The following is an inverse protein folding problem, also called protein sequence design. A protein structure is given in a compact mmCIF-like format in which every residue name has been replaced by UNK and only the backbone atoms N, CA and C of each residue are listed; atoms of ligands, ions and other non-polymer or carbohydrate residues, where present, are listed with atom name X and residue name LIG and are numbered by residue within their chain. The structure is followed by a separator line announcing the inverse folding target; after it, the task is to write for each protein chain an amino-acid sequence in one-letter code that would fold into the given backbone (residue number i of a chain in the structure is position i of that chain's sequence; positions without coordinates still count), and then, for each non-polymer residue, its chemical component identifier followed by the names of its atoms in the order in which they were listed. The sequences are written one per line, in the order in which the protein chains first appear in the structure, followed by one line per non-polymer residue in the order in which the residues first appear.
data_IF_499823338408
#
_entry.id   IF_499823338408
#
_cell.length_a   1.000
_cell.length_b   1.000
_cell.length_c   1.000
_cell.angle_alpha   90.00
_cell.angle_beta   90.00
_cell.angle_gamma   90.00
#
_symmetry.space_group_name_H-M   'P 1'
#
loop_
_entity.id
_entity.type
_entity.pdbx_description
1 polymer ?
2 polymer ?
3 polymer ?
4 branched ?
5 non-polymer ?
#
# COMPACT_ATOMS: atom_id res chain seq x y z
N UNK A 10 11.28 7.42 -18.59
CA UNK A 10 10.92 6.02 -18.34
C UNK A 10 10.31 5.75 -16.96
N UNK A 11 10.88 6.37 -15.92
CA UNK A 11 10.53 6.07 -14.51
C UNK A 11 9.12 6.52 -14.13
N UNK A 12 8.72 6.25 -12.88
CA UNK A 12 7.37 6.53 -12.43
C UNK A 12 7.26 6.82 -10.93
N UNK A 13 6.26 7.65 -10.60
CA UNK A 13 6.04 8.15 -9.24
C UNK A 13 7.15 9.09 -8.93
N UNK A 14 7.03 9.85 -7.88
CA UNK A 14 8.10 10.78 -7.63
C UNK A 14 9.09 10.14 -6.66
N UNK A 15 9.39 8.85 -6.86
CA UNK A 15 10.40 8.21 -6.02
C UNK A 15 11.75 8.81 -6.30
N UNK A 16 12.49 9.12 -5.25
CA UNK A 16 13.84 9.61 -5.42
C UNK A 16 14.84 8.52 -5.02
N UNK A 17 16.11 8.78 -5.33
CA UNK A 17 17.22 7.94 -4.89
C UNK A 17 17.11 6.47 -5.29
N UNK A 18 16.54 6.21 -6.46
CA UNK A 18 16.42 4.82 -6.95
C UNK A 18 15.35 4.06 -6.19
N UNK A 19 14.42 4.81 -5.61
CA UNK A 19 13.23 4.20 -5.11
C UNK A 19 12.54 3.51 -6.26
N UNK A 20 11.78 2.48 -5.90
CA UNK A 20 10.98 1.70 -6.82
C UNK A 20 9.54 1.95 -6.42
N UNK A 21 8.71 2.27 -7.40
CA UNK A 21 7.33 2.57 -7.11
C UNK A 21 6.52 1.31 -6.85
N UNK A 22 5.50 1.37 -5.98
CA UNK A 22 4.57 0.24 -5.81
C UNK A 22 3.13 0.71 -5.68
N UNK A 23 2.19 -0.12 -6.10
CA UNK A 23 0.80 0.13 -5.86
C UNK A 23 0.06 -1.16 -5.64
N UNK A 24 -1.20 -1.04 -5.20
CA UNK A 24 -2.01 -2.22 -4.93
C UNK A 24 -3.47 -2.12 -5.39
N UNK A 25 -3.86 -3.05 -6.25
CA UNK A 25 -5.18 -3.05 -6.85
C UNK A 25 -6.29 -3.14 -5.82
N UNK A 26 -6.05 -3.79 -4.68
CA UNK A 26 -7.08 -3.94 -3.67
C UNK A 26 -7.29 -2.69 -2.84
N UNK A 27 -6.47 -1.66 -3.02
CA UNK A 27 -6.58 -0.48 -2.16
C UNK A 27 -6.55 0.84 -2.89
N UNK A 28 -7.56 1.09 -3.71
CA UNK A 28 -7.68 2.35 -4.43
C UNK A 28 -6.39 2.81 -5.12
N UNK A 29 -5.60 1.84 -5.57
CA UNK A 29 -4.30 2.09 -6.20
C UNK A 29 -3.42 3.17 -5.59
N UNK A 30 -3.54 3.33 -4.28
CA UNK A 30 -2.61 4.16 -3.58
C UNK A 30 -1.26 3.70 -4.03
N UNK A 31 -0.33 4.63 -4.19
CA UNK A 31 0.99 4.26 -4.65
C UNK A 31 1.94 4.74 -3.63
N UNK A 32 3.14 4.21 -3.60
CA UNK A 32 4.11 4.61 -2.59
C UNK A 32 5.46 4.04 -2.96
N UNK A 33 6.51 4.56 -2.34
CA UNK A 33 7.82 4.26 -2.82
C UNK A 33 8.37 3.09 -2.07
N UNK A 34 9.30 2.40 -2.71
CA UNK A 34 10.00 1.34 -2.12
C UNK A 34 11.46 1.70 -2.09
N UNK A 35 11.94 2.06 -0.90
CA UNK A 35 13.19 2.78 -0.72
C UNK A 35 14.34 1.93 -0.25
N UNK A 36 15.57 2.30 -0.66
CA UNK A 36 16.69 1.53 -0.22
C UNK A 36 17.29 2.13 1.04
N UNK A 37 17.62 1.26 1.99
CA UNK A 37 18.71 1.52 2.93
C UNK A 37 18.57 2.80 3.74
N UNK A 38 19.42 3.81 3.47
CA UNK A 38 19.45 5.02 4.29
C UNK A 38 18.55 6.11 3.73
N UNK A 39 17.47 5.70 3.05
CA UNK A 39 16.45 6.64 2.60
C UNK A 39 15.10 6.15 3.01
N UNK A 40 14.32 7.05 3.54
CA UNK A 40 12.94 6.78 3.77
C UNK A 40 12.17 7.98 3.32
N UNK A 41 11.02 8.17 3.93
CA UNK A 41 10.16 9.27 3.59
C UNK A 41 9.21 8.76 2.55
N UNK A 42 8.19 9.55 2.25
CA UNK A 42 7.22 9.08 1.27
C UNK A 42 7.92 8.73 -0.06
N UNK A 43 8.99 9.47 -0.38
CA UNK A 43 9.63 9.36 -1.71
C UNK A 43 11.11 8.94 -1.67
N UNK A 44 11.54 8.31 -0.58
CA UNK A 44 12.95 8.09 -0.32
C UNK A 44 13.59 9.45 -0.29
N UNK A 45 12.85 10.43 0.23
CA UNK A 45 13.26 11.84 0.19
C UNK A 45 14.27 12.10 1.25
N UNK A 46 14.37 11.21 2.24
CA UNK A 46 15.07 11.55 3.47
C UNK A 46 16.30 10.73 3.69
N UNK A 47 17.44 11.39 3.75
CA UNK A 47 18.68 10.68 3.94
C UNK A 47 18.79 10.42 5.42
N UNK A 48 18.22 9.30 5.83
CA UNK A 48 18.26 8.90 7.25
C UNK A 48 19.68 8.54 7.76
N UNK A 49 20.61 8.32 6.83
CA UNK A 49 22.04 8.26 7.17
C UNK A 49 22.64 9.57 7.76
N UNK A 50 22.46 10.71 7.09
CA UNK A 50 23.30 11.93 7.31
C UNK A 50 23.19 12.65 8.67
N UNK A 51 24.30 13.27 9.08
CA UNK A 51 24.37 14.01 10.33
C UNK A 51 25.03 15.37 10.22
N UNK A 52 25.51 15.71 9.04
CA UNK A 52 25.98 17.07 8.85
C UNK A 52 25.56 17.58 7.48
N UNK A 53 25.79 18.87 7.22
CA UNK A 53 25.45 19.43 5.92
C UNK A 53 26.68 19.93 5.21
N UNK A 54 26.65 19.71 3.92
CA UNK A 54 27.56 20.26 2.94
C UNK A 54 27.27 21.74 2.83
N UNK A 55 28.29 22.51 2.47
CA UNK A 55 28.22 23.97 2.46
C UNK A 55 26.86 24.56 2.08
N UNK A 56 26.43 25.56 2.85
CA UNK A 56 25.15 26.23 2.62
C UNK A 56 24.01 25.49 3.26
N UNK A 57 23.76 24.26 2.81
CA UNK A 57 22.71 23.41 3.37
C UNK A 57 21.50 23.22 2.47
N UNK A 58 21.43 23.97 1.36
CA UNK A 58 20.29 23.90 0.45
C UNK A 58 19.98 22.51 -0.05
N UNK A 59 21.00 21.69 -0.24
CA UNK A 59 20.83 20.31 -0.66
C UNK A 59 20.92 19.29 0.49
N UNK A 60 20.98 19.74 1.74
CA UNK A 60 20.83 18.85 2.89
C UNK A 60 19.42 18.29 3.06
N UNK A 61 19.30 16.96 3.02
CA UNK A 61 18.09 16.30 3.48
C UNK A 61 18.40 15.57 4.82
N UNK A 62 17.81 14.42 5.10
CA UNK A 62 18.11 13.82 6.39
C UNK A 62 17.56 14.58 7.58
N UNK A 63 17.68 14.00 8.77
CA UNK A 63 16.80 14.37 9.90
C UNK A 63 17.43 15.48 10.71
N UNK A 64 16.86 15.83 11.85
CA UNK A 64 17.45 16.91 12.63
C UNK A 64 16.39 17.94 12.65
N UNK A 65 15.88 18.22 13.85
CA UNK A 65 14.59 18.85 14.00
C UNK A 65 14.55 20.00 14.99
N UNK A 66 15.71 20.56 15.31
CA UNK A 66 15.86 21.41 16.49
C UNK A 66 16.78 22.61 16.19
N UNK A 67 16.50 23.80 16.74
CA UNK A 67 17.38 24.94 16.45
C UNK A 67 18.50 25.03 17.48
N UNK A 68 19.14 26.19 17.63
CA UNK A 68 20.31 26.33 18.50
C UNK A 68 19.98 26.19 19.98
N UNK A 69 18.80 26.68 20.34
CA UNK A 69 18.35 26.73 21.73
C UNK A 69 17.80 25.38 22.18
N UNK A 70 17.73 24.44 21.24
CA UNK A 70 17.14 23.13 21.49
C UNK A 70 15.66 23.12 21.14
N UNK A 71 15.12 24.28 20.79
CA UNK A 71 13.71 24.39 20.46
C UNK A 71 13.43 23.49 19.26
N UNK A 72 12.32 22.72 19.29
CA UNK A 72 11.94 21.85 18.19
C UNK A 72 11.32 22.61 17.04
N UNK A 73 11.58 22.15 15.83
CA UNK A 73 11.04 22.79 14.65
C UNK A 73 9.52 22.61 14.53
N UNK A 74 8.84 23.59 13.97
CA UNK A 74 7.44 23.41 13.56
C UNK A 74 7.40 22.58 12.27
N UNK A 75 6.40 21.67 12.12
CA UNK A 75 6.28 20.87 10.91
C UNK A 75 5.97 21.70 9.68
N UNK A 76 6.64 21.39 8.56
CA UNK A 76 6.46 22.14 7.32
C UNK A 76 5.03 22.17 6.79
N UNK A 77 4.20 21.21 7.24
CA UNK A 77 2.77 21.13 6.86
C UNK A 77 1.79 21.65 7.91
N UNK A 78 2.27 22.06 9.07
CA UNK A 78 1.40 22.58 10.11
C UNK A 78 0.68 23.89 9.66
N UNK A 79 -0.46 24.20 10.26
CA UNK A 79 -1.22 25.41 9.92
C UNK A 79 -0.43 26.73 10.06
N UNK A 80 0.41 26.83 11.09
CA UNK A 80 1.19 28.05 11.26
C UNK A 80 2.17 28.12 10.12
N UNK A 81 2.98 27.07 9.95
CA UNK A 81 4.00 27.09 8.91
C UNK A 81 3.33 27.30 7.53
N UNK A 82 2.11 26.77 7.41
CA UNK A 82 1.38 26.89 6.17
C UNK A 82 1.11 28.35 5.82
N UNK A 83 1.37 29.24 6.78
CA UNK A 83 1.21 30.68 6.53
C UNK A 83 2.51 31.35 6.05
N UNK A 84 3.66 30.71 6.25
CA UNK A 84 4.92 31.30 5.79
C UNK A 84 5.19 31.14 4.30
N UNK A 85 6.35 31.65 3.89
CA UNK A 85 6.83 31.45 2.54
C UNK A 85 7.14 29.98 2.29
N UNK A 86 7.71 29.27 3.26
CA UNK A 86 8.18 27.90 2.99
C UNK A 86 7.40 26.82 3.71
N UNK A 87 6.70 25.99 2.95
CA UNK A 87 5.87 24.94 3.53
C UNK A 87 5.63 23.83 2.53
N UNK A 88 5.14 22.71 3.04
CA UNK A 88 5.13 21.43 2.33
C UNK A 88 4.12 21.37 1.22
N UNK A 89 3.14 22.26 1.25
CA UNK A 89 2.08 22.30 0.23
C UNK A 89 2.42 23.33 -0.79
N UNK A 90 3.45 23.07 -1.61
CA UNK A 90 4.11 24.13 -2.34
C UNK A 90 4.84 23.62 -3.57
N UNK A 91 4.17 22.81 -4.39
CA UNK A 91 4.70 22.41 -5.70
C UNK A 91 6.16 21.97 -5.57
N UNK A 92 7.10 22.90 -5.70
CA UNK A 92 8.52 22.57 -5.53
C UNK A 92 8.87 21.93 -4.18
N UNK A 93 7.89 21.78 -3.29
CA UNK A 93 8.11 21.27 -1.92
C UNK A 93 9.07 20.09 -1.78
N UNK A 94 8.94 19.10 -2.68
CA UNK A 94 9.83 17.95 -2.64
C UNK A 94 11.25 18.37 -2.98
N UNK A 95 11.38 19.19 -4.02
CA UNK A 95 12.69 19.60 -4.48
C UNK A 95 13.36 20.48 -3.46
N UNK A 96 12.57 21.04 -2.55
CA UNK A 96 13.13 21.85 -1.46
C UNK A 96 13.26 21.09 -0.16
N UNK A 97 12.87 19.83 -0.15
CA UNK A 97 12.99 19.02 1.07
C UNK A 97 11.95 19.31 2.12
N UNK A 98 10.89 20.01 1.73
CA UNK A 98 9.87 20.42 2.66
C UNK A 98 8.67 19.51 2.57
N UNK A 99 8.42 18.78 3.64
CA UNK A 99 7.35 17.81 3.66
C UNK A 99 6.61 17.74 4.97
N UNK A 100 6.13 16.55 5.28
CA UNK A 100 5.26 16.27 6.40
C UNK A 100 6.19 15.76 7.48
N UNK A 101 6.96 16.68 8.05
CA UNK A 101 8.00 16.38 9.03
C UNK A 101 8.45 17.73 9.49
N UNK A 102 9.27 17.77 10.53
CA UNK A 102 9.91 19.01 10.92
C UNK A 102 11.44 18.94 10.86
N UNK A 103 11.96 18.25 9.87
CA UNK A 103 13.39 18.22 9.64
C UNK A 103 13.89 19.55 9.09
N UNK A 104 15.08 19.95 9.54
CA UNK A 104 15.74 21.20 9.12
C UNK A 104 15.92 21.31 7.65
N UNK A 105 15.86 22.51 7.11
CA UNK A 105 16.12 22.71 5.68
C UNK A 105 16.60 24.13 5.45
N UNK A 106 17.08 24.40 4.24
CA UNK A 106 17.52 25.74 3.85
C UNK A 106 17.15 25.97 2.41
N UNK A 107 15.85 26.03 2.15
CA UNK A 107 15.34 26.19 0.79
C UNK A 107 15.58 27.59 0.27
N UNK A 108 15.88 28.52 1.16
CA UNK A 108 16.15 29.91 0.76
C UNK A 108 17.58 30.32 1.10
N UNK A 109 18.53 29.44 0.88
CA UNK A 109 19.94 29.80 0.94
C UNK A 109 20.32 30.81 2.03
N UNK A 110 19.96 30.54 3.29
CA UNK A 110 20.63 31.18 4.44
C UNK A 110 22.04 30.58 4.54
N UNK A 111 22.83 31.06 5.49
CA UNK A 111 24.20 30.55 5.67
C UNK A 111 24.17 29.08 5.99
N UNK A 112 23.09 28.65 6.63
CA UNK A 112 22.96 27.27 7.03
C UNK A 112 21.52 26.78 7.12
N UNK A 113 21.32 25.46 7.22
CA UNK A 113 20.07 24.81 7.58
C UNK A 113 19.36 25.41 8.78
N UNK A 114 18.05 25.62 8.62
CA UNK A 114 17.20 26.34 9.58
C UNK A 114 15.80 25.78 9.59
N UNK A 115 14.90 26.45 10.32
CA UNK A 115 13.49 26.06 10.34
C UNK A 115 12.62 27.07 11.07
N UNK A 116 11.30 26.93 10.96
CA UNK A 116 10.34 27.77 11.70
C UNK A 116 10.16 27.26 13.15
N UNK A 117 10.17 28.17 14.11
CA UNK A 117 10.13 27.76 15.51
C UNK A 117 9.22 28.68 16.28
N UNK A 118 8.45 28.07 17.17
CA UNK A 118 7.40 28.79 17.86
C UNK A 118 8.08 29.48 19.03
N UNK A 119 8.39 30.75 18.83
CA UNK A 119 8.92 31.64 19.85
C UNK A 119 8.13 32.92 19.75
N UNK A 120 7.34 33.22 20.77
CA UNK A 120 6.37 34.28 20.63
C UNK A 120 5.14 33.72 19.95
N UNK A 121 4.39 34.57 19.27
CA UNK A 121 3.17 34.19 18.56
C UNK A 121 3.59 33.79 17.13
N UNK A 122 3.33 34.62 16.11
CA UNK A 122 4.15 34.63 14.88
C UNK A 122 5.49 33.89 15.15
N UNK A 123 5.70 32.71 14.51
CA UNK A 123 6.89 31.90 14.76
C UNK A 123 8.06 32.34 13.92
N UNK A 124 9.27 32.11 14.42
CA UNK A 124 10.49 32.75 13.90
C UNK A 124 11.35 31.72 13.20
N UNK A 125 12.05 32.16 12.15
CA UNK A 125 12.99 31.29 11.50
C UNK A 125 14.23 31.26 12.35
N UNK A 126 14.79 30.07 12.53
CA UNK A 126 15.94 29.86 13.43
C UNK A 126 17.02 28.96 12.81
N UNK A 127 18.26 29.42 12.72
CA UNK A 127 19.35 28.54 12.33
C UNK A 127 19.27 27.27 13.18
N UNK A 128 19.57 26.14 12.56
CA UNK A 128 19.25 24.85 13.16
C UNK A 128 20.41 24.01 13.65
N UNK A 129 20.13 23.26 14.72
CA UNK A 129 20.97 22.19 15.31
C UNK A 129 21.67 21.22 14.32
N UNK A 130 22.71 21.65 13.66
CA UNK A 130 23.32 20.78 12.70
C UNK A 130 24.74 21.17 12.47
N UNK A 131 25.53 20.19 12.08
CA UNK A 131 26.95 20.37 11.94
C UNK A 131 27.30 20.48 10.48
N UNK A 132 28.28 21.32 10.19
CA UNK A 132 28.91 21.38 8.88
C UNK A 132 29.97 20.29 8.85
N UNK A 133 29.99 19.53 7.77
CA UNK A 133 30.90 18.40 7.64
C UNK A 133 32.38 18.81 7.61
N UNK A 134 32.66 20.11 7.67
CA UNK A 134 34.02 20.59 7.87
C UNK A 134 34.52 20.25 9.26
N UNK B 1 3.96 -8.44 35.87
CA UNK B 1 5.17 -7.59 35.81
C UNK B 1 5.64 -7.43 34.36
N UNK B 2 6.10 -6.23 34.02
CA UNK B 2 6.35 -5.84 32.62
C UNK B 2 7.84 -5.84 32.33
N UNK B 3 8.45 -4.67 32.10
CA UNK B 3 9.92 -4.54 32.10
C UNK B 3 10.67 -5.47 31.15
N UNK B 4 11.48 -4.88 30.29
CA UNK B 4 12.18 -5.66 29.28
C UNK B 4 13.60 -6.04 29.72
N UNK B 5 14.08 -5.46 30.82
CA UNK B 5 15.40 -5.84 31.31
C UNK B 5 15.43 -7.34 31.52
N UNK B 6 14.30 -7.90 31.94
CA UNK B 6 14.10 -9.34 31.94
C UNK B 6 14.48 -9.96 30.59
N UNK B 7 15.69 -10.51 30.54
CA UNK B 7 16.21 -11.25 29.41
C UNK B 7 16.33 -10.39 28.15
N UNK B 8 15.21 -9.85 27.67
CA UNK B 8 15.20 -8.87 26.60
C UNK B 8 15.34 -9.49 25.24
N UNK B 9 15.60 -10.79 25.13
CA UNK B 9 15.63 -11.45 23.81
C UNK B 9 15.32 -12.94 23.88
N UNK B 10 14.17 -13.22 24.44
CA UNK B 10 13.54 -14.52 24.37
C UNK B 10 12.78 -14.60 23.07
N UNK B 11 11.81 -13.70 22.90
CA UNK B 11 10.87 -13.75 21.77
C UNK B 11 9.47 -13.41 22.25
N UNK B 12 8.45 -13.71 21.45
CA UNK B 12 7.07 -13.35 21.83
C UNK B 12 6.51 -14.27 22.92
N UNK B 13 6.11 -13.63 24.02
CA UNK B 13 5.59 -14.30 25.20
C UNK B 13 4.08 -14.11 25.33
N UNK B 14 3.30 -15.06 24.82
CA UNK B 14 1.85 -14.89 24.71
C UNK B 14 1.12 -14.73 26.07
N UNK B 15 1.64 -15.29 27.16
CA UNK B 15 1.20 -14.81 28.50
C UNK B 15 2.26 -13.91 29.15
N UNK B 16 2.26 -12.66 28.71
CA UNK B 16 3.17 -11.61 29.19
C UNK B 16 2.66 -10.24 28.70
N UNK B 17 2.79 -9.20 29.53
CA UNK B 17 2.34 -7.84 29.18
C UNK B 17 3.21 -7.29 28.05
N UNK B 18 4.09 -6.32 28.28
CA UNK B 18 4.94 -5.85 27.16
C UNK B 18 5.79 -6.97 26.61
N UNK B 19 6.22 -6.76 25.37
CA UNK B 19 7.07 -7.70 24.67
C UNK B 19 8.41 -7.07 24.38
N UNK B 20 9.40 -7.93 24.14
CA UNK B 20 10.79 -7.49 23.98
C UNK B 20 11.41 -8.01 22.72
N UNK B 21 10.58 -8.50 21.82
CA UNK B 21 11.09 -9.11 20.60
C UNK B 21 11.26 -8.07 19.50
N UNK B 22 11.72 -8.57 18.36
CA UNK B 22 12.10 -7.75 17.21
C UNK B 22 10.91 -7.06 16.51
N UNK B 23 9.71 -7.54 16.74
CA UNK B 23 8.53 -7.01 16.06
C UNK B 23 7.58 -6.31 17.05
N UNK B 24 8.04 -6.00 18.26
CA UNK B 24 7.13 -5.49 19.27
C UNK B 24 6.56 -4.14 18.80
N UNK B 25 7.42 -3.26 18.28
CA UNK B 25 6.95 -2.00 17.69
C UNK B 25 5.94 -2.24 16.55
N UNK B 26 6.12 -3.27 15.75
CA UNK B 26 5.14 -3.55 14.72
C UNK B 26 3.82 -3.83 15.37
N UNK B 27 3.87 -4.75 16.34
CA UNK B 27 2.65 -5.20 16.98
C UNK B 27 2.25 -4.20 18.01
N UNK B 28 3.06 -3.15 18.15
CA UNK B 28 2.78 -2.05 19.07
C UNK B 28 2.71 -2.58 20.49
N UNK B 29 3.72 -3.35 20.89
CA UNK B 29 3.65 -4.07 22.16
C UNK B 29 4.88 -3.97 23.05
N UNK B 30 5.86 -3.16 22.65
CA UNK B 30 7.12 -3.08 23.38
C UNK B 30 6.99 -2.66 24.84
N UNK B 31 8.03 -2.93 25.61
CA UNK B 31 8.23 -2.30 26.90
C UNK B 31 8.86 -0.98 26.66
N UNK B 32 8.53 -0.03 27.51
CA UNK B 32 8.99 1.33 27.34
C UNK B 32 10.49 1.44 27.56
N UNK B 33 11.09 0.37 28.08
CA UNK B 33 12.55 0.30 28.20
C UNK B 33 13.20 -0.64 27.17
N UNK B 34 12.42 -1.17 26.21
CA UNK B 34 13.01 -1.97 25.13
C UNK B 34 14.13 -1.15 24.49
N UNK B 35 13.75 -0.03 23.87
CA UNK B 35 14.70 0.82 23.16
C UNK B 35 15.95 0.97 24.00
N UNK B 36 15.75 1.36 25.25
CA UNK B 36 16.86 1.55 26.17
C UNK B 36 17.56 0.23 26.40
N UNK B 37 16.90 -0.69 27.10
CA UNK B 37 17.55 -1.92 27.58
C UNK B 37 18.28 -2.63 26.47
N UNK B 38 17.57 -3.20 25.49
CA UNK B 38 18.28 -3.86 24.39
C UNK B 38 17.99 -3.21 23.03
N UNK B 39 18.54 -2.00 22.85
CA UNK B 39 18.59 -1.30 21.56
C UNK B 39 19.22 0.11 21.74
N UNK B 40 20.36 0.21 22.45
CA UNK B 40 20.76 1.56 22.87
C UNK B 40 21.31 2.42 21.73
N UNK C 3 -23.83 13.32 -1.03
CA UNK C 3 -22.58 12.77 -0.42
C UNK C 3 -21.39 13.69 -0.66
N UNK C 4 -20.82 14.22 0.43
CA UNK C 4 -19.55 14.93 0.41
C UNK C 4 -18.51 14.10 1.13
N UNK C 5 -17.25 14.29 0.80
CA UNK C 5 -16.18 13.54 1.46
C UNK C 5 -14.97 14.40 1.70
N UNK C 6 -14.06 13.86 2.49
CA UNK C 6 -12.74 14.42 2.65
C UNK C 6 -11.88 13.89 1.50
N UNK C 7 -11.27 14.83 0.78
CA UNK C 7 -10.22 14.51 -0.17
C UNK C 7 -8.85 14.83 0.46
N UNK C 8 -8.01 13.82 0.59
CA UNK C 8 -6.71 13.98 1.19
C UNK C 8 -5.60 13.18 0.47
N UNK C 9 -4.64 13.94 -0.07
CA UNK C 9 -3.40 13.42 -0.61
C UNK C 9 -2.51 12.98 0.53
N UNK C 10 -1.66 12.01 0.26
CA UNK C 10 -0.67 11.56 1.20
C UNK C 10 0.16 12.72 1.72
N UNK C 11 0.42 13.75 0.93
CA UNK C 11 1.21 14.88 1.45
C UNK C 11 0.40 15.65 2.50
N UNK C 12 -0.84 15.21 2.72
CA UNK C 12 -1.70 15.73 3.76
C UNK C 12 -2.58 16.92 3.40
N UNK C 13 -2.40 17.50 2.23
CA UNK C 13 -3.26 18.60 1.72
C UNK C 13 -4.71 18.07 1.62
N UNK C 14 -5.66 18.74 2.27
CA UNK C 14 -7.07 18.28 2.22
C UNK C 14 -8.06 19.35 1.84
N UNK C 15 -9.26 18.88 1.49
CA UNK C 15 -10.34 19.75 1.05
C UNK C 15 -11.61 18.91 1.14
N UNK C 16 -12.73 19.47 0.65
CA UNK C 16 -14.00 18.77 0.63
C UNK C 16 -14.49 18.64 -0.80
N UNK C 17 -14.83 17.43 -1.23
CA UNK C 17 -15.46 17.23 -2.54
C UNK C 17 -16.94 16.79 -2.43
N UNK C 18 -17.81 17.47 -3.19
CA UNK C 18 -19.23 17.11 -3.29
C UNK C 18 -19.29 15.73 -3.94
N UNK C 19 -19.43 14.70 -3.11
CA UNK C 19 -18.64 13.49 -3.30
C UNK C 19 -18.72 12.80 -4.68
N UNK C 20 -18.39 13.57 -5.72
CA UNK C 20 -18.36 13.11 -7.10
C UNK C 20 -19.77 13.05 -7.58
N UNK C 21 -20.01 12.35 -8.68
CA UNK C 21 -21.39 12.17 -9.20
C UNK C 21 -21.89 10.83 -8.69
N UNK C 22 -22.70 10.13 -9.50
CA UNK C 22 -23.16 8.75 -9.26
C UNK C 22 -22.63 8.00 -8.05
N UNK C 23 -21.30 7.94 -7.94
CA UNK C 23 -20.55 7.26 -6.84
C UNK C 23 -20.74 7.83 -5.44
N UNK C 24 -20.82 6.94 -4.43
CA UNK C 24 -21.17 7.35 -3.07
C UNK C 24 -20.71 6.44 -1.94
N UNK C 25 -19.41 6.49 -1.73
CA UNK C 25 -18.80 6.15 -0.46
C UNK C 25 -17.58 7.07 -0.32
N UNK C 26 -17.26 7.46 0.90
CA UNK C 26 -15.97 8.02 1.13
C UNK C 26 -15.16 6.90 1.70
N UNK C 27 -13.86 7.04 1.56
CA UNK C 27 -12.97 6.01 2.00
C UNK C 27 -11.70 6.63 2.55
N UNK C 28 -11.06 5.85 3.42
CA UNK C 28 -9.71 6.13 3.85
C UNK C 28 -8.81 4.92 3.65
N UNK C 29 -7.61 5.19 3.20
CA UNK C 29 -6.71 4.12 2.88
C UNK C 29 -5.44 4.47 3.58
N UNK C 30 -4.85 3.48 4.24
CA UNK C 30 -3.65 3.72 5.01
C UNK C 30 -2.62 2.71 4.62
N UNK C 31 -1.39 3.19 4.50
CA UNK C 31 -0.27 2.35 4.20
C UNK C 31 0.70 2.66 5.30
N UNK C 32 1.12 1.62 6.03
CA UNK C 32 2.12 1.75 7.08
C UNK C 32 3.38 0.98 6.66
N UNK C 33 4.44 1.72 6.42
CA UNK C 33 5.69 1.15 6.05
C UNK C 33 6.47 1.08 7.33
N UNK C 34 6.89 -0.13 7.71
CA UNK C 34 7.51 -0.38 9.01
C UNK C 34 8.83 -1.15 8.81
N UNK C 35 9.90 -0.72 9.47
CA UNK C 35 11.23 -1.21 9.16
C UNK C 35 12.12 -1.14 10.42
N UNK C 36 12.46 -2.30 10.98
CA UNK C 36 12.98 -2.41 12.36
C UNK C 36 12.32 -1.34 13.24
N UNK C 37 13.08 -0.53 13.96
CA UNK C 37 12.42 0.46 14.79
C UNK C 37 11.42 1.29 13.99
N UNK C 38 11.91 1.94 12.96
CA UNK C 38 11.22 3.08 12.41
C UNK C 38 10.06 2.74 11.48
N UNK C 39 9.20 3.76 11.29
CA UNK C 39 7.98 3.63 10.52
C UNK C 39 7.45 4.94 9.98
N UNK C 40 6.39 4.86 9.16
CA UNK C 40 5.88 5.96 8.33
C UNK C 40 4.51 5.56 7.90
N UNK C 41 3.64 6.53 7.72
CA UNK C 41 2.20 6.30 7.56
C UNK C 41 1.71 7.16 6.45
N UNK C 42 1.07 6.59 5.45
CA UNK C 42 0.47 7.37 4.44
C UNK C 42 -1.03 7.14 4.53
N UNK C 43 -1.75 8.24 4.43
CA UNK C 43 -3.18 8.23 4.55
C UNK C 43 -3.77 8.91 3.33
N UNK C 44 -4.75 8.29 2.69
CA UNK C 44 -5.47 8.94 1.60
C UNK C 44 -6.97 8.95 1.88
N UNK C 45 -7.66 10.02 1.54
CA UNK C 45 -9.09 10.03 1.69
C UNK C 45 -9.69 10.54 0.41
N UNK C 46 -10.89 10.07 0.10
CA UNK C 46 -11.64 10.56 -1.05
C UNK C 46 -12.96 9.81 -1.24
N UNK C 47 -13.82 10.34 -2.12
CA UNK C 47 -14.93 9.63 -2.76
C UNK C 47 -14.51 8.26 -3.30
N UNK C 48 -15.50 7.41 -3.58
CA UNK C 48 -15.26 6.20 -4.35
C UNK C 48 -16.56 5.51 -4.64
N UNK C 49 -16.51 4.46 -5.47
CA UNK C 49 -17.72 3.76 -5.89
C UNK C 49 -18.22 2.78 -4.82
N UNK C 50 -19.47 2.36 -5.03
CA UNK C 50 -20.27 1.69 -4.01
C UNK C 50 -19.79 0.27 -3.66
N UNK C 51 -19.39 -0.52 -4.65
CA UNK C 51 -18.97 -1.90 -4.40
C UNK C 51 -17.58 -2.04 -3.78
N UNK C 52 -16.97 -0.94 -3.31
CA UNK C 52 -15.80 -0.98 -2.40
C UNK C 52 -16.19 -1.32 -0.95
N UNK C 53 -15.23 -1.80 -0.17
CA UNK C 53 -15.51 -2.30 1.18
C UNK C 53 -14.27 -2.27 2.10
N UNK C 54 -14.45 -2.73 3.34
CA UNK C 54 -13.40 -2.77 4.36
C UNK C 54 -12.46 -3.97 4.19
N UNK C 55 -11.15 -3.75 4.22
CA UNK C 55 -10.14 -4.78 3.79
C UNK C 55 -8.71 -4.57 4.32
N UNK C 56 -7.86 -5.63 4.45
CA UNK C 56 -6.49 -5.36 5.00
C UNK C 56 -5.19 -5.76 4.33
N UNK C 57 -4.87 -6.99 4.08
CA UNK C 57 -3.48 -7.24 3.54
C UNK C 57 -2.27 -6.60 4.30
N UNK C 58 -1.34 -7.47 4.73
CA UNK C 58 -0.12 -7.03 5.45
C UNK C 58 0.95 -8.03 5.17
N UNK C 59 2.16 -7.60 4.82
CA UNK C 59 3.19 -8.57 4.48
C UNK C 59 4.62 -8.13 4.66
N UNK C 60 5.47 -9.13 4.87
CA UNK C 60 6.88 -8.93 5.14
C UNK C 60 7.67 -9.06 3.89
N UNK C 61 8.55 -8.11 3.64
CA UNK C 61 9.58 -8.22 2.64
C UNK C 61 10.86 -7.99 3.42
N UNK C 62 11.63 -9.04 3.62
CA UNK C 62 12.91 -8.92 4.30
C UNK C 62 12.73 -8.37 5.69
N UNK C 63 13.57 -7.39 6.04
CA UNK C 63 13.52 -6.69 7.31
C UNK C 63 12.20 -5.93 7.56
N UNK C 64 11.36 -5.74 6.54
CA UNK C 64 10.28 -4.76 6.64
C UNK C 64 8.94 -5.42 6.58
N UNK C 65 7.94 -4.77 7.18
CA UNK C 65 6.56 -5.12 6.94
C UNK C 65 5.80 -3.91 6.40
N UNK C 66 4.87 -4.18 5.46
CA UNK C 66 3.93 -3.23 4.88
C UNK C 66 2.52 -3.66 5.30
N UNK C 67 1.65 -2.67 5.50
CA UNK C 67 0.29 -2.92 6.04
C UNK C 67 -0.74 -2.04 5.38
N UNK C 68 -1.47 -2.61 4.43
CA UNK C 68 -2.45 -1.84 3.78
C UNK C 68 -3.73 -2.01 4.50
N UNK C 69 -4.51 -0.96 4.47
CA UNK C 69 -5.80 -1.02 5.06
C UNK C 69 -6.62 0.13 4.51
N UNK C 70 -7.90 -0.17 4.28
CA UNK C 70 -8.81 0.80 3.68
C UNK C 70 -10.21 0.67 4.25
N UNK C 71 -10.71 1.75 4.83
CA UNK C 71 -12.01 1.72 5.47
C UNK C 71 -13.04 2.57 4.76
N UNK C 72 -14.28 2.16 4.90
CA UNK C 72 -15.33 2.55 4.01
C UNK C 72 -16.57 2.86 4.82
N UNK C 73 -17.10 4.08 4.61
CA UNK C 73 -18.39 4.52 5.14
C UNK C 73 -19.16 5.32 4.05
N UNK C 74 -20.40 5.72 4.36
CA UNK C 74 -21.27 6.43 3.40
C UNK C 74 -22.15 7.56 3.92
N UNK C 75 -21.53 8.61 4.46
CA UNK C 75 -22.20 9.76 5.07
C UNK C 75 -21.49 11.06 4.67
N UNK C 76 -22.25 12.11 4.35
CA UNK C 76 -21.68 13.43 4.03
C UNK C 76 -20.62 13.74 5.08
N UNK C 77 -19.37 13.47 4.75
CA UNK C 77 -18.24 13.56 5.69
C UNK C 77 -18.34 12.51 6.81
N UNK C 78 -17.49 11.48 6.67
CA UNK C 78 -17.25 10.45 7.69
C UNK C 78 -15.85 9.78 7.60
N UNK C 79 -15.04 10.16 6.61
CA UNK C 79 -13.65 9.79 6.59
C UNK C 79 -12.83 10.68 7.50
N UNK C 80 -13.35 11.89 7.71
CA UNK C 80 -13.04 12.83 8.80
C UNK C 80 -12.57 12.21 10.13
N UNK C 81 -11.39 12.62 10.61
CA UNK C 81 -10.85 12.09 11.88
C UNK C 81 -9.87 10.90 11.72
N UNK C 82 -9.32 10.49 12.88
CA UNK C 82 -8.16 9.61 12.96
C UNK C 82 -8.47 8.10 12.84
N UNK C 83 -7.41 7.34 12.53
CA UNK C 83 -7.45 5.87 12.26
C UNK C 83 -8.03 4.97 13.40
N UNK C 84 -8.04 3.65 13.17
CA UNK C 84 -8.54 2.67 14.15
C UNK C 84 -9.18 1.45 13.53
N UNK C 87 -3.41 3.20 25.13
CA UNK C 87 -4.57 2.37 24.82
C UNK C 87 -4.04 0.96 24.40
N UNK C 88 -4.59 0.40 23.31
CA UNK C 88 -4.06 -0.79 22.60
C UNK C 88 -5.20 -1.43 21.77
N UNK C 89 -5.07 -1.37 20.43
CA UNK C 89 -5.86 -2.18 19.47
C UNK C 89 -5.11 -3.53 19.17
N UNK C 90 -3.78 -3.55 19.21
CA UNK C 90 -3.08 -4.82 19.25
C UNK C 90 -2.75 -5.13 20.69
N UNK C 91 -3.73 -5.70 21.39
CA UNK C 91 -3.48 -6.27 22.71
C UNK C 91 -2.84 -7.65 22.56
N UNK C 92 -2.91 -8.22 21.35
CA UNK C 92 -2.33 -9.51 21.10
C UNK C 92 -1.97 -9.73 19.63
N UNK C 93 -1.49 -10.93 19.36
CA UNK C 93 -1.09 -11.39 18.05
C UNK C 93 -1.85 -12.67 17.79
N UNK C 94 -2.44 -12.79 16.60
CA UNK C 94 -3.42 -13.85 16.31
C UNK C 94 -2.86 -14.89 15.34
N UNK C 95 -3.50 -15.09 14.20
CA UNK C 95 -3.10 -16.17 13.31
C UNK C 95 -1.68 -15.96 12.78
N UNK C 96 -1.00 -17.08 12.54
CA UNK C 96 0.36 -17.09 11.98
C UNK C 96 0.32 -17.57 10.55
N UNK C 97 0.88 -16.76 9.65
CA UNK C 97 1.01 -17.12 8.24
C UNK C 97 2.37 -16.85 7.73
N UNK C 98 2.61 -17.47 6.58
CA UNK C 98 3.79 -17.22 5.80
C UNK C 98 3.57 -15.93 5.08
N UNK C 99 4.67 -15.23 4.86
CA UNK C 99 4.58 -14.04 4.11
C UNK C 99 5.87 -13.69 3.42
N UNK C 100 5.72 -13.07 2.25
CA UNK C 100 6.82 -12.51 1.47
C UNK C 100 6.20 -11.62 0.40
N UNK C 101 7.02 -11.08 -0.51
CA UNK C 101 6.49 -10.42 -1.71
C UNK C 101 7.49 -10.11 -2.79
N UNK C 102 6.98 -9.80 -4.00
CA UNK C 102 7.86 -9.65 -5.17
C UNK C 102 8.82 -8.48 -5.15
N UNK C 103 8.55 -7.43 -4.38
CA UNK C 103 9.39 -6.22 -4.39
C UNK C 103 10.85 -6.45 -3.98
N UNK C 104 11.13 -7.49 -3.21
CA UNK C 104 12.52 -7.93 -2.95
C UNK C 104 12.70 -9.43 -3.23
N UNK C 105 11.78 -9.97 -4.02
CA UNK C 105 11.82 -11.37 -4.41
C UNK C 105 11.77 -12.38 -3.25
N UNK C 106 11.59 -11.91 -2.02
CA UNK C 106 11.47 -12.83 -0.90
C UNK C 106 10.52 -13.96 -1.26
N UNK C 107 9.47 -13.63 -1.99
CA UNK C 107 8.57 -14.67 -2.47
C UNK C 107 9.27 -15.61 -3.46
N UNK C 108 9.86 -15.03 -4.49
CA UNK C 108 10.38 -15.79 -5.63
C UNK C 108 11.58 -16.65 -5.30
N UNK C 109 12.32 -16.29 -4.27
CA UNK C 109 13.52 -17.00 -3.88
C UNK C 109 13.26 -17.76 -2.57
N UNK C 110 12.00 -18.16 -2.36
CA UNK C 110 11.60 -18.95 -1.21
C UNK C 110 12.03 -18.42 0.14
N UNK C 111 12.35 -17.13 0.24
CA UNK C 111 12.73 -16.55 1.52
C UNK C 111 11.49 -16.12 2.30
N UNK C 112 10.59 -17.07 2.53
CA UNK C 112 9.28 -16.82 3.14
C UNK C 112 9.49 -16.59 4.64
N UNK C 113 8.60 -15.85 5.29
CA UNK C 113 8.73 -15.58 6.72
C UNK C 113 7.38 -15.71 7.49
N UNK C 114 7.47 -16.00 8.78
CA UNK C 114 6.31 -16.08 9.63
C UNK C 114 5.85 -14.68 9.93
N UNK C 115 4.53 -14.47 9.90
CA UNK C 115 3.93 -13.17 10.20
C UNK C 115 2.64 -13.43 10.94
N UNK C 116 2.45 -12.76 12.07
CA UNK C 116 1.26 -12.99 12.86
C UNK C 116 0.31 -11.84 12.59
N UNK C 117 -0.97 -12.15 12.49
CA UNK C 117 -1.94 -11.10 12.27
C UNK C 117 -2.18 -10.24 13.49
N UNK C 118 -2.76 -9.07 13.23
CA UNK C 118 -2.97 -8.09 14.26
C UNK C 118 -4.40 -8.07 14.74
N UNK C 119 -5.26 -8.82 14.06
CA UNK C 119 -6.68 -8.85 14.40
C UNK C 119 -7.26 -10.26 14.27
N UNK C 120 -8.37 -10.53 14.99
CA UNK C 120 -9.01 -11.84 14.99
C UNK C 120 -9.77 -12.21 13.73
N UNK C 121 -9.85 -11.30 12.78
CA UNK C 121 -10.69 -11.53 11.62
C UNK C 121 -9.79 -11.82 10.40
N UNK C 122 -8.55 -11.36 10.49
CA UNK C 122 -7.60 -11.53 9.42
C UNK C 122 -7.30 -13.03 9.20
N UNK C 123 -7.15 -13.41 7.92
CA UNK C 123 -6.76 -14.75 7.49
C UNK C 123 -5.47 -14.67 6.68
N UNK C 124 -4.92 -15.82 6.35
CA UNK C 124 -3.73 -15.83 5.50
C UNK C 124 -4.13 -15.81 4.01
N UNK C 125 -3.36 -15.04 3.26
CA UNK C 125 -3.66 -14.71 1.87
C UNK C 125 -2.44 -14.94 1.03
N UNK C 126 -2.70 -15.38 -0.20
CA UNK C 126 -1.73 -15.47 -1.30
C UNK C 126 -2.45 -14.78 -2.47
N UNK C 127 -1.90 -13.68 -2.93
CA UNK C 127 -2.49 -12.97 -4.06
C UNK C 127 -1.45 -12.99 -5.20
N UNK C 128 -1.93 -13.23 -6.41
CA UNK C 128 -1.12 -13.24 -7.63
C UNK C 128 -1.64 -12.18 -8.59
N UNK C 129 -0.75 -11.37 -9.13
CA UNK C 129 -1.15 -10.32 -10.05
C UNK C 129 -0.20 -10.27 -11.20
N UNK C 130 -0.57 -10.88 -12.31
CA UNK C 130 0.33 -10.95 -13.47
C UNK C 130 -0.21 -10.22 -14.67
N UNK C 131 0.66 -9.52 -15.40
CA UNK C 131 0.27 -8.81 -16.65
C UNK C 131 1.25 -9.07 -17.77
N UNK C 132 0.75 -9.46 -18.95
CA UNK C 132 1.62 -9.67 -20.11
C UNK C 132 2.66 -8.57 -20.20
N UNK C 133 2.23 -7.31 -20.35
CA UNK C 133 3.15 -6.14 -20.38
C UNK C 133 2.37 -4.78 -20.37
N UNK C 134 2.25 -4.12 -21.52
CA UNK C 134 1.88 -2.68 -21.61
C UNK C 134 0.36 -2.42 -21.84
N UNK C 135 -0.08 -1.21 -21.47
CA UNK C 135 -1.43 -0.69 -21.81
C UNK C 135 -1.46 0.83 -21.90
N UNK C 136 -1.17 1.46 -20.76
CA UNK C 136 -0.84 2.90 -20.67
C UNK C 136 0.56 3.12 -21.28
N UNK C 137 1.57 2.55 -20.60
CA UNK C 137 2.99 2.56 -21.01
C UNK C 137 3.84 1.81 -19.94
N UNK C 138 3.35 0.66 -19.49
CA UNK C 138 3.99 -0.04 -18.37
C UNK C 138 3.02 -0.78 -17.45
N UNK C 139 1.81 -0.23 -17.27
CA UNK C 139 0.71 -0.88 -16.50
C UNK C 139 0.88 -0.95 -14.97
N UNK C 140 -0.20 -1.27 -14.23
CA UNK C 140 -0.15 -1.34 -12.76
C UNK C 140 1.16 -1.79 -12.15
N UNK C 141 1.47 -1.28 -10.95
CA UNK C 141 2.69 -1.61 -10.27
C UNK C 141 2.40 -2.42 -9.03
N UNK C 142 1.42 -3.31 -9.13
CA UNK C 142 1.22 -4.37 -8.15
C UNK C 142 2.40 -5.32 -8.09
N UNK C 143 2.79 -5.65 -6.87
CA UNK C 143 3.71 -6.74 -6.66
C UNK C 143 3.02 -7.95 -7.24
N UNK C 144 3.81 -8.81 -7.82
CA UNK C 144 3.25 -9.90 -8.58
C UNK C 144 2.85 -11.07 -7.69
N UNK C 145 3.61 -11.29 -6.62
CA UNK C 145 3.23 -12.18 -5.53
C UNK C 145 3.40 -11.47 -4.23
N UNK C 146 2.41 -11.68 -3.39
CA UNK C 146 2.30 -11.02 -2.10
C UNK C 146 1.66 -12.11 -1.27
N UNK C 147 2.21 -12.44 -0.11
CA UNK C 147 1.42 -13.17 0.84
C UNK C 147 1.70 -12.80 2.28
N UNK C 148 0.72 -13.12 3.13
CA UNK C 148 0.60 -12.48 4.44
C UNK C 148 -0.78 -12.52 5.09
N UNK C 149 -1.03 -11.52 5.94
CA UNK C 149 -2.24 -11.44 6.75
C UNK C 149 -3.18 -10.50 6.10
N UNK C 150 -4.47 -10.80 6.19
CA UNK C 150 -5.40 -9.87 5.61
C UNK C 150 -6.82 -10.36 5.60
N UNK C 151 -7.70 -9.45 5.24
CA UNK C 151 -9.04 -9.82 4.91
C UNK C 151 -9.46 -9.01 3.71
N UNK C 152 -9.48 -9.69 2.57
CA UNK C 152 -9.74 -9.08 1.28
C UNK C 152 -11.17 -9.37 0.83
N UNK C 153 -11.65 -8.65 -0.18
CA UNK C 153 -13.07 -8.79 -0.45
C UNK C 153 -13.32 -10.15 -1.05
N UNK C 154 -14.44 -10.76 -0.67
CA UNK C 154 -14.82 -12.08 -1.19
C UNK C 154 -13.61 -12.99 -1.02
N UNK C 155 -13.51 -13.54 0.15
CA UNK C 155 -12.27 -14.09 0.59
C UNK C 155 -12.46 -15.57 0.86
N UNK C 156 -13.15 -15.92 1.97
CA UNK C 156 -13.01 -17.31 2.41
C UNK C 156 -12.89 -18.20 1.19
N UNK C 157 -11.83 -19.00 1.14
CA UNK C 157 -11.59 -19.85 0.00
C UNK C 157 -10.83 -19.10 -1.07
N UNK C 158 -11.28 -19.23 -2.31
CA UNK C 158 -10.47 -18.73 -3.39
C UNK C 158 -11.17 -18.21 -4.63
N UNK C 159 -10.42 -17.42 -5.39
CA UNK C 159 -10.89 -17.00 -6.70
C UNK C 159 -9.75 -16.65 -7.66
N UNK C 160 -10.03 -16.78 -8.96
CA UNK C 160 -9.00 -16.52 -9.96
C UNK C 160 -9.57 -16.34 -11.33
N UNK C 161 -8.88 -15.52 -12.11
CA UNK C 161 -9.18 -15.36 -13.54
C UNK C 161 -7.87 -15.30 -14.33
N UNK C 162 -7.84 -15.98 -15.47
CA UNK C 162 -6.77 -15.71 -16.40
C UNK C 162 -7.29 -15.66 -17.77
N UNK C 163 -6.53 -15.00 -18.66
CA UNK C 163 -6.83 -15.01 -20.09
C UNK C 163 -5.56 -14.75 -20.86
N UNK C 164 -5.63 -14.50 -22.16
CA UNK C 164 -4.39 -14.39 -22.96
C UNK C 164 -3.25 -13.66 -22.28
N UNK C 165 -3.54 -12.65 -21.48
CA UNK C 165 -2.46 -11.78 -21.01
C UNK C 165 -2.62 -11.29 -19.55
N UNK C 166 -3.33 -12.05 -18.74
CA UNK C 166 -3.45 -11.71 -17.36
C UNK C 166 -3.81 -12.89 -16.52
N UNK C 167 -3.43 -12.78 -15.25
CA UNK C 167 -3.73 -13.79 -14.28
C UNK C 167 -3.69 -13.21 -12.88
N UNK C 168 -4.79 -13.41 -12.17
CA UNK C 168 -5.02 -12.82 -10.86
C UNK C 168 -5.50 -13.93 -9.99
N UNK C 169 -5.06 -14.00 -8.75
CA UNK C 169 -5.55 -15.08 -7.89
C UNK C 169 -5.48 -14.73 -6.42
N UNK C 170 -6.50 -15.16 -5.66
CA UNK C 170 -6.60 -14.94 -4.21
C UNK C 170 -6.86 -16.28 -3.58
N UNK C 171 -5.93 -16.74 -2.78
CA UNK C 171 -6.24 -17.78 -1.83
C UNK C 171 -6.36 -17.00 -0.53
N UNK C 172 -7.20 -17.53 0.34
CA UNK C 172 -7.66 -16.79 1.47
C UNK C 172 -8.35 -17.78 2.43
N UNK C 173 -7.67 -18.09 3.53
CA UNK C 173 -7.97 -19.28 4.31
C UNK C 173 -7.75 -19.02 5.81
N UNK C 174 -8.58 -19.65 6.66
CA UNK C 174 -8.60 -19.31 8.11
C UNK C 174 -7.75 -20.19 9.01
N UNK C 175 -7.08 -21.20 8.46
CA UNK C 175 -6.31 -22.14 9.29
C UNK C 175 -4.84 -21.69 9.47
N UNK C 176 -4.14 -22.25 10.45
CA UNK C 176 -2.74 -21.89 10.74
C UNK C 176 -1.82 -22.17 9.57
N UNK C 177 -1.12 -21.14 9.11
CA UNK C 177 -0.18 -21.25 7.97
C UNK C 177 -0.78 -21.86 6.70
N UNK C 178 -2.10 -21.89 6.60
CA UNK C 178 -2.75 -22.44 5.43
C UNK C 178 -2.35 -21.74 4.13
N UNK C 179 -1.58 -20.65 4.19
CA UNK C 179 -1.05 -19.99 2.99
C UNK C 179 0.36 -20.38 2.55
N UNK C 180 0.94 -21.40 3.16
CA UNK C 180 2.33 -21.71 2.82
C UNK C 180 2.42 -22.57 1.55
N UNK C 181 3.66 -22.93 1.19
CA UNK C 181 3.91 -23.76 0.01
C UNK C 181 4.51 -22.91 -1.09
N UNK C 182 4.73 -23.52 -2.26
CA UNK C 182 5.42 -22.85 -3.35
C UNK C 182 4.49 -21.82 -4.01
N UNK C 183 5.04 -20.74 -4.55
CA UNK C 183 4.19 -19.69 -5.14
C UNK C 183 3.65 -20.16 -6.49
N UNK C 184 2.32 -20.06 -6.69
CA UNK C 184 1.67 -20.46 -7.99
C UNK C 184 2.35 -19.77 -9.13
N UNK C 185 2.43 -20.39 -10.31
CA UNK C 185 2.85 -19.63 -11.50
C UNK C 185 1.93 -19.73 -12.70
N UNK C 186 0.74 -20.28 -12.52
CA UNK C 186 -0.20 -20.52 -13.64
C UNK C 186 0.33 -21.55 -14.64
N UNK C 187 1.28 -21.14 -15.45
CA UNK C 187 1.95 -22.02 -16.46
C UNK C 187 2.60 -23.19 -15.76
N UNK C 188 1.80 -23.92 -15.01
CA UNK C 188 2.29 -24.55 -13.80
C UNK C 188 1.17 -25.27 -13.06
N UNK C 189 -0.04 -24.81 -13.30
CA UNK C 189 -1.25 -25.49 -12.90
C UNK C 189 -1.74 -26.26 -14.11
N UNK C 190 -2.42 -27.41 -13.88
CA UNK C 190 -2.93 -28.29 -14.94
C UNK C 190 -3.93 -27.65 -15.86
N UNK C 191 -4.02 -28.10 -17.09
CA UNK C 191 -5.12 -27.65 -17.93
C UNK C 191 -6.30 -28.42 -17.43
N UNK C 192 -7.44 -27.78 -17.25
CA UNK C 192 -8.56 -28.44 -16.59
C UNK C 192 -9.46 -29.13 -17.57
N UNK C 193 -9.30 -28.78 -18.84
CA UNK C 193 -10.08 -29.39 -19.93
C UNK C 193 -10.88 -28.36 -20.71
N UNK C 194 -11.30 -27.28 -20.05
CA UNK C 194 -12.13 -26.29 -20.72
C UNK C 194 -11.28 -25.44 -21.63
N UNK C 195 -11.93 -24.96 -22.69
CA UNK C 195 -11.39 -23.95 -23.57
C UNK C 195 -12.35 -22.79 -23.45
N UNK C 196 -11.82 -21.58 -23.47
CA UNK C 196 -12.63 -20.39 -23.42
C UNK C 196 -12.01 -19.35 -24.27
N UNK C 197 -12.84 -18.41 -24.70
CA UNK C 197 -12.36 -17.29 -25.45
C UNK C 197 -11.71 -16.26 -24.53
N UNK C 198 -10.92 -15.39 -25.13
CA UNK C 198 -10.06 -14.44 -24.41
C UNK C 198 -9.91 -13.09 -25.17
N UNK C 199 -10.16 -11.97 -24.49
CA UNK C 199 -9.76 -10.64 -24.98
C UNK C 199 -9.89 -9.64 -23.87
N UNK C 200 -9.34 -8.45 -24.09
CA UNK C 200 -9.55 -7.28 -23.25
C UNK C 200 -10.14 -6.22 -24.16
N UNK C 201 -10.30 -4.98 -23.71
CA UNK C 201 -10.62 -3.88 -24.62
C UNK C 201 -12.07 -3.81 -25.05
N UNK C 202 -12.33 -2.97 -26.05
CA UNK C 202 -13.73 -2.65 -26.42
C UNK C 202 -14.35 -3.77 -27.24
N UNK C 203 -15.68 -3.77 -27.28
CA UNK C 203 -16.44 -4.77 -28.02
C UNK C 203 -16.14 -4.69 -29.52
N UNK C 204 -15.73 -3.50 -29.97
CA UNK C 204 -15.23 -3.33 -31.33
C UNK C 204 -13.78 -2.91 -31.20
N UNK C 205 -12.91 -3.64 -31.90
CA UNK C 205 -11.46 -3.60 -31.70
C UNK C 205 -11.05 -3.66 -30.23
N UNK C 206 -10.52 -4.84 -29.87
CA UNK C 206 -10.21 -5.21 -28.50
C UNK C 206 -10.83 -6.58 -28.31
N UNK C 207 -12.16 -6.58 -28.25
CA UNK C 207 -12.96 -7.79 -28.16
C UNK C 207 -13.87 -7.92 -29.39
N UNK C 208 -13.28 -8.12 -30.56
CA UNK C 208 -14.03 -8.42 -31.76
C UNK C 208 -13.75 -9.88 -32.12
N UNK C 209 -14.63 -10.47 -32.94
CA UNK C 209 -14.58 -11.91 -33.27
C UNK C 209 -13.23 -12.33 -33.76
N UNK C 210 -12.63 -11.45 -34.56
CA UNK C 210 -11.35 -11.64 -35.22
C UNK C 210 -10.19 -11.60 -34.22
N UNK C 211 -10.43 -10.95 -33.07
CA UNK C 211 -9.42 -10.77 -32.02
C UNK C 211 -9.56 -11.70 -30.84
N UNK C 212 -10.65 -12.46 -30.82
CA UNK C 212 -10.99 -13.33 -29.70
C UNK C 212 -10.86 -14.77 -30.12
N UNK C 213 -10.06 -15.51 -29.36
CA UNK C 213 -9.57 -16.83 -29.78
C UNK C 213 -9.53 -17.61 -28.51
N UNK C 214 -9.50 -18.94 -28.61
CA UNK C 214 -9.52 -19.78 -27.41
C UNK C 214 -8.17 -19.94 -26.73
N UNK C 215 -8.25 -20.27 -25.43
CA UNK C 215 -7.11 -20.58 -24.56
C UNK C 215 -7.54 -21.74 -23.67
N UNK C 216 -6.60 -22.47 -23.11
CA UNK C 216 -6.94 -23.64 -22.31
C UNK C 216 -6.92 -23.23 -20.88
N UNK C 217 -8.07 -23.29 -20.24
CA UNK C 217 -8.15 -22.87 -18.87
C UNK C 217 -7.30 -23.77 -18.03
N UNK C 218 -6.88 -23.28 -16.89
CA UNK C 218 -6.06 -24.03 -15.97
C UNK C 218 -6.58 -23.92 -14.55
N UNK C 219 -6.04 -24.77 -13.70
CA UNK C 219 -6.44 -24.85 -12.32
C UNK C 219 -7.94 -24.94 -12.14
N UNK C 220 -8.44 -24.36 -11.05
CA UNK C 220 -9.84 -24.39 -10.70
C UNK C 220 -10.62 -23.39 -11.51
N UNK C 221 -9.94 -22.55 -12.28
CA UNK C 221 -10.60 -21.61 -13.15
C UNK C 221 -11.06 -22.36 -14.38
N UNK C 222 -12.31 -22.80 -14.31
CA UNK C 222 -12.87 -23.65 -15.30
C UNK C 222 -14.31 -23.24 -15.66
N UNK C 223 -14.65 -21.96 -15.49
CA UNK C 223 -15.81 -21.41 -16.18
C UNK C 223 -15.25 -20.42 -17.17
N UNK C 224 -15.93 -20.32 -18.31
CA UNK C 224 -15.68 -19.24 -19.23
C UNK C 224 -16.50 -18.12 -18.73
N UNK C 225 -15.94 -16.92 -18.84
CA UNK C 225 -16.50 -15.71 -18.26
C UNK C 225 -16.45 -14.56 -19.26
N UNK C 226 -17.50 -13.74 -19.22
CA UNK C 226 -17.53 -12.48 -19.92
C UNK C 226 -17.87 -11.43 -18.89
N UNK C 227 -17.04 -10.40 -18.86
CA UNK C 227 -17.29 -9.25 -17.99
C UNK C 227 -17.40 -7.99 -18.84
N UNK C 228 -18.43 -7.20 -18.62
CA UNK C 228 -18.45 -5.83 -19.11
C UNK C 228 -18.65 -4.86 -17.94
N UNK C 229 -18.06 -3.66 -18.07
CA UNK C 229 -17.98 -2.66 -16.98
C UNK C 229 -17.32 -1.36 -17.48
N UNK C 230 -17.04 -0.41 -16.58
CA UNK C 230 -16.56 0.93 -17.00
C UNK C 230 -15.21 1.29 -16.35
N UNK C 231 -14.22 1.61 -17.18
CA UNK C 231 -12.81 1.68 -16.72
C UNK C 231 -12.45 3.02 -16.10
N UNK C 232 -11.29 3.05 -15.43
CA UNK C 232 -10.72 4.30 -14.90
C UNK C 232 -10.04 5.16 -16.00
N UNK C 233 -9.41 6.31 -15.62
CA UNK C 233 -9.77 7.64 -16.12
C UNK C 233 -11.09 7.71 -16.93
N UNK C 234 -12.13 7.18 -16.29
CA UNK C 234 -13.55 7.15 -16.74
C UNK C 234 -13.79 6.97 -18.24
N UNK C 235 -13.03 6.05 -18.83
CA UNK C 235 -13.29 5.57 -20.19
C UNK C 235 -14.20 4.31 -20.16
N UNK C 236 -15.41 4.49 -20.66
CA UNK C 236 -16.49 3.53 -20.44
C UNK C 236 -16.26 2.30 -21.25
N UNK C 237 -17.11 1.29 -21.05
CA UNK C 237 -17.25 0.17 -22.01
C UNK C 237 -16.33 -1.03 -21.86
N UNK C 238 -15.14 -0.86 -21.31
CA UNK C 238 -14.22 -2.00 -21.12
C UNK C 238 -14.93 -3.33 -20.93
N UNK C 239 -14.51 -4.29 -21.78
CA UNK C 239 -14.90 -5.69 -21.73
C UNK C 239 -13.68 -6.61 -21.57
N UNK C 240 -13.94 -7.76 -20.93
CA UNK C 240 -12.93 -8.79 -20.64
C UNK C 240 -13.53 -10.22 -20.76
N UNK C 241 -12.77 -11.16 -21.34
CA UNK C 241 -13.21 -12.56 -21.51
C UNK C 241 -12.11 -13.50 -21.14
N UNK C 242 -12.44 -14.60 -20.45
CA UNK C 242 -11.44 -15.57 -20.03
C UNK C 242 -11.86 -16.82 -19.24
N UNK C 243 -10.89 -17.38 -18.52
CA UNK C 243 -11.15 -18.54 -17.67
C UNK C 243 -11.24 -18.06 -16.25
N UNK C 244 -12.30 -18.44 -15.54
CA UNK C 244 -12.41 -18.05 -14.12
C UNK C 244 -12.99 -19.14 -13.26
N UNK C 245 -12.90 -18.90 -11.95
CA UNK C 245 -13.58 -19.70 -10.95
C UNK C 245 -15.03 -19.22 -10.82
N UNK C 246 -15.91 -20.10 -10.35
CA UNK C 246 -17.29 -19.73 -10.06
C UNK C 246 -17.32 -18.56 -9.09
N UNK C 247 -16.44 -18.59 -8.08
CA UNK C 247 -16.19 -17.45 -7.21
C UNK C 247 -16.07 -16.13 -7.96
N UNK C 248 -15.35 -16.12 -9.08
CA UNK C 248 -15.25 -14.87 -9.83
C UNK C 248 -16.58 -14.49 -10.48
N UNK C 249 -17.35 -15.48 -10.91
CA UNK C 249 -18.64 -15.22 -11.51
C UNK C 249 -19.67 -14.81 -10.45
N UNK C 250 -19.20 -14.66 -9.22
CA UNK C 250 -20.04 -14.17 -8.16
C UNK C 250 -19.40 -12.92 -7.59
N UNK C 251 -20.17 -11.84 -7.63
CA UNK C 251 -19.76 -10.55 -7.10
C UNK C 251 -18.78 -9.85 -8.04
N UNK C 252 -18.58 -8.56 -7.79
CA UNK C 252 -17.60 -7.76 -8.51
C UNK C 252 -16.25 -7.98 -7.86
N UNK C 253 -15.67 -9.14 -8.14
CA UNK C 253 -14.31 -9.46 -7.72
C UNK C 253 -13.39 -9.08 -8.85
N UNK C 254 -13.97 -9.05 -10.04
CA UNK C 254 -13.27 -8.58 -11.21
C UNK C 254 -13.10 -7.06 -11.19
N UNK C 255 -13.97 -6.37 -10.46
CA UNK C 255 -13.89 -4.92 -10.34
C UNK C 255 -12.50 -4.46 -10.03
N UNK C 256 -11.98 -4.89 -8.87
CA UNK C 256 -10.67 -4.46 -8.39
C UNK C 256 -9.51 -4.95 -9.25
N UNK C 257 -9.58 -6.20 -9.71
CA UNK C 257 -8.68 -6.71 -10.77
C UNK C 257 -8.47 -5.68 -11.90
N UNK C 258 -9.56 -5.43 -12.63
CA UNK C 258 -9.54 -4.58 -13.80
C UNK C 258 -9.93 -3.12 -13.60
N UNK C 259 -9.79 -2.57 -12.40
CA UNK C 259 -9.99 -1.16 -12.25
C UNK C 259 -11.33 -0.74 -12.93
N UNK C 260 -12.38 -1.54 -12.68
CA UNK C 260 -13.70 -1.39 -13.34
C UNK C 260 -14.86 -1.15 -12.31
N UNK C 261 -15.89 -0.40 -12.71
CA UNK C 261 -17.13 -0.17 -11.88
C UNK C 261 -18.37 -0.85 -12.44
N UNK C 262 -19.47 -0.74 -11.72
CA UNK C 262 -20.80 -1.07 -12.23
C UNK C 262 -20.79 -2.16 -13.27
N UNK C 263 -20.51 -3.37 -12.83
CA UNK C 263 -20.11 -4.44 -13.71
C UNK C 263 -21.07 -5.62 -13.75
N UNK C 264 -21.32 -6.12 -14.96
CA UNK C 264 -22.06 -7.37 -15.19
C UNK C 264 -21.09 -8.42 -15.62
N UNK C 265 -21.27 -9.61 -15.06
CA UNK C 265 -20.45 -10.75 -15.41
C UNK C 265 -21.32 -11.94 -15.70
N UNK C 266 -21.47 -12.27 -16.97
CA UNK C 266 -22.08 -13.52 -17.34
C UNK C 266 -20.98 -14.54 -17.21
N UNK C 267 -21.35 -15.81 -17.10
CA UNK C 267 -20.41 -16.93 -17.04
C UNK C 267 -21.08 -18.19 -17.55
N UNK C 268 -20.29 -19.19 -17.97
CA UNK C 268 -20.84 -20.49 -18.38
C UNK C 268 -19.82 -21.65 -18.38
N UNK C 269 -20.34 -22.86 -18.47
CA UNK C 269 -19.60 -24.12 -18.30
C UNK C 269 -19.04 -24.74 -19.59
N UNK C 270 -19.87 -25.00 -20.61
CA UNK C 270 -19.37 -25.72 -21.80
C UNK C 270 -18.24 -24.95 -22.49
N UNK C 271 -17.21 -25.65 -22.95
CA UNK C 271 -16.09 -24.98 -23.61
C UNK C 271 -16.52 -24.08 -24.77
N UNK C 272 -15.87 -22.93 -24.90
CA UNK C 272 -16.16 -22.01 -26.00
C UNK C 272 -17.43 -21.21 -25.86
N UNK C 273 -18.27 -21.51 -24.85
CA UNK C 273 -19.62 -20.88 -24.68
C UNK C 273 -19.57 -19.37 -24.50
N UNK C 274 -18.41 -18.82 -24.84
CA UNK C 274 -17.83 -17.59 -24.31
C UNK C 274 -17.71 -16.51 -25.39
N UNK C 275 -18.20 -16.81 -26.59
CA UNK C 275 -17.84 -16.06 -27.79
C UNK C 275 -18.74 -14.85 -27.76
N UNK C 276 -18.29 -13.74 -28.34
CA UNK C 276 -19.28 -12.70 -28.63
C UNK C 276 -20.46 -13.24 -29.40
N UNK C 277 -20.45 -14.51 -29.74
CA UNK C 277 -21.41 -15.12 -30.64
C UNK C 277 -21.17 -14.48 -32.00
X LIG D 1 -12.25 1.86 -27.79
X LIG D 1 -12.65 3.13 -28.53
X LIG D 1 -11.44 3.71 -29.31
X LIG D 1 -10.22 3.90 -28.34
X LIG D 1 -9.95 2.59 -27.59
X LIG D 1 -8.96 2.77 -26.43
X LIG D 1 -14.99 2.32 -28.73
X LIG D 1 -15.29 0.85 -28.92
X LIG D 1 -13.87 2.85 -29.30
X LIG D 1 -11.76 4.88 -30.03
X LIG D 1 -8.99 4.31 -29.00
X LIG D 1 -11.10 2.06 -26.98
X LIG D 1 -7.79 3.41 -26.87
X LIG D 1 -15.79 2.97 -28.05
X LIG D 2 -8.57 5.72 -28.94
X LIG D 2 -9.36 6.57 -29.95
X LIG D 2 -8.99 8.07 -29.94
X LIG D 2 -8.72 8.69 -28.55
X LIG D 2 -8.08 7.66 -27.57
X LIG D 2 -8.23 8.11 -26.11
X LIG D 2 -9.14 4.77 -31.67
X LIG D 2 -7.75 4.27 -31.84
X LIG D 2 -9.26 6.06 -31.33
X LIG D 2 -10.03 8.81 -30.56
X LIG D 2 -8.00 9.96 -28.67
X LIG D 2 -8.60 6.32 -27.65
X LIG D 2 -7.32 9.14 -25.79
X LIG D 2 -10.11 4.03 -31.86
X LIG D 3 -8.46 11.07 -27.80
X LIG D 3 -8.95 12.27 -28.66
X LIG D 3 -8.04 13.48 -28.68
X LIG D 3 -7.69 13.85 -27.25
X LIG D 3 -6.89 12.70 -26.64
X LIG D 3 -6.59 13.06 -25.18
X LIG D 3 -10.22 12.70 -28.20
X LIG D 3 -8.69 14.58 -29.27
X LIG D 3 -6.93 15.05 -27.20
X LIG D 3 -7.53 11.41 -26.75
X LIG D 3 -5.52 12.26 -24.73
X LIG E 1 -15.74 -1.96 8.38
X LIG E 1 -15.46 -0.67 9.15
X LIG E 1 -16.41 -0.62 10.35
X LIG E 1 -17.86 -0.69 9.89
X LIG E 1 -18.05 -1.87 8.94
X LIG E 1 -19.43 -1.85 8.30
X LIG E 1 -13.48 -0.42 10.69
X LIG E 1 -12.41 -1.40 11.08
X LIG E 1 -14.02 -0.56 9.47
X LIG E 1 -16.17 0.55 11.10
X LIG E 1 -18.75 -0.84 10.98
X LIG E 1 -17.08 -1.88 7.91
X LIG E 1 -19.68 -3.16 7.85
X LIG E 1 -13.79 0.48 11.48
X LIG F 1 -13.32 -20.94 8.75
X LIG F 1 -13.53 -22.46 8.52
X LIG F 1 -15.00 -22.81 8.23
X LIG F 1 -15.86 -22.34 9.40
X LIG F 1 -15.62 -20.83 9.58
X LIG F 1 -15.31 -20.48 11.04
X LIG F 1 -11.83 -24.03 7.65
X LIG F 1 -12.51 -25.36 7.52
X LIG F 1 -12.62 -22.95 7.48
X LIG F 1 -15.23 -24.20 8.01
X LIG F 1 -17.23 -22.71 9.24
X LIG F 1 -14.59 -20.29 8.74
X LIG F 1 -16.33 -20.97 11.88
X LIG F 1 -10.63 -23.98 7.88
#
# INVERSE_FOLDING_TARGET
RSSNELHQVPSNCDCLNGGTCVSNKYFSNIHWCNCPKKFGGQHCEIDKSKTCYEGNGHFYRGKASTDTMGRPCLPWNSATVLQQTYHAHRSDALQLGLGKHNYCRNPDNRRRPWCYVQVGLKPLVQECMVHDCAD
QESCKGRCTEGFNVDKKCQCDELCSYYQSCCTDYTAECKP
RSLRCMQCKTNGDCRVEECALGQDLCRTTIVRLWEEGEELELVEKSCTHSEKTNRTLSYRTGLKITSLTEVVCGLDLCNQGNSGRAVTYSRSRYLECISCGSSDMSCERGRHQSLQCRSPEEQCLDVVTHWIQEGEEGRPKDDRHLRGCGYLPGCPGSNGFHNNDTFHFLKCCNTTKCNEGPILELENLPQNGRQCYSCKGNSTHGCSSEETFLIDCRGPMNQCLVATGTHEPKNQSYMVRGCATASMCQHAHLGDAFSMNHIDVSCCTKSGCNHPDLDVQYR
NAG C1 C2 C3 C4 C5 C6 C7 C8 N2 O3 O4 O5 O6 O7
NAG C1 C2 C3 C4 C5 C6 C7 C8 N2 O3 O4 O5 O6 O7
MAN C1 C2 C3 C4 C5 C6 O2 O3 O4 O5 O6
NAG C1 C2 C3 C4 C5 C6 C7 C8 N2 O3 O4 O5 O6 O7
NAG C1 C2 C3 C4 C5 C6 C7 C8 N2 O3 O4 O5 O6 O7
#
